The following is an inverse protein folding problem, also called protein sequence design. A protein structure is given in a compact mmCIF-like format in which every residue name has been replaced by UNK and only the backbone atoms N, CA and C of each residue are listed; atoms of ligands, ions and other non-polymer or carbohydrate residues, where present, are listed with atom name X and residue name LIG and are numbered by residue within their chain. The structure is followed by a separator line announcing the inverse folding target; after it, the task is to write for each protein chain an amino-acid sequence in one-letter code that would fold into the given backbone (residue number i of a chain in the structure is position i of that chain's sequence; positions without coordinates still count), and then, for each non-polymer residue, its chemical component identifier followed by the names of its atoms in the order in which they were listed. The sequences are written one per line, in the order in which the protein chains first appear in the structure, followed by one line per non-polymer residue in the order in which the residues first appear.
data_IF_411436175056
#
_entry.id   IF_411436175056
#
_cell.length_a   1.000
_cell.length_b   1.000
_cell.length_c   1.000
_cell.angle_alpha   90.00
_cell.angle_beta   90.00
_cell.angle_gamma   90.00
#
_symmetry.space_group_name_H-M   'P 1'
#
loop_
_entity.id
_entity.type
_entity.pdbx_description
1 polymer ?
#
# COMPACT_ATOMS: atom_id res chain seq x y z
N UNK A 1 7.73 -5.64 -21.79
CA UNK A 1 7.16 -6.36 -20.52
C UNK A 1 7.87 -5.75 -19.66
N UNK A 2 6.80 -5.54 -19.32
CA UNK A 2 6.73 -4.52 -17.64
C UNK A 2 7.30 -5.27 -16.37
N UNK A 3 7.59 -5.11 -16.07
CA UNK A 3 8.55 -5.97 -14.05
C UNK A 3 8.01 -5.21 -13.52
N UNK A 4 7.66 -6.13 -12.32
CA UNK A 4 6.98 -5.90 -10.82
C UNK A 4 8.13 -5.09 -10.33
N UNK A 5 7.79 -4.05 -9.55
CA UNK A 5 8.41 -2.76 -8.53
C UNK A 5 8.75 -3.88 -6.77
N UNK A 6 9.85 -3.92 -7.18
CA UNK A 6 10.34 -4.50 -5.70
C UNK A 6 10.27 -3.28 -4.52
N UNK A 7 9.90 -3.90 -3.55
CA UNK A 7 9.61 -3.00 -2.21
C UNK A 7 10.88 -1.80 -2.00
N UNK A 8 10.57 -0.63 -2.06
CA UNK A 8 12.21 -0.07 -1.60
C UNK A 8 12.70 -0.54 0.13
N UNK A 9 11.71 -0.01 0.69
CA UNK A 9 11.60 -0.49 2.00
C UNK A 9 12.39 -1.52 2.63
N UNK A 10 11.95 -2.75 2.24
CA UNK A 10 12.09 -4.24 2.78
C UNK A 10 12.85 -4.74 2.23
N UNK A 11 12.83 -4.70 0.71
CA UNK A 11 13.38 -5.63 -0.25
C UNK A 11 13.23 -6.92 -0.27
N UNK A 12 11.94 -7.46 0.53
CA UNK A 12 11.26 -8.37 0.44
C UNK A 12 10.02 -9.36 -0.17
N UNK A 13 9.60 -8.31 -0.93
CA UNK A 13 8.74 -8.33 -1.81
C UNK A 13 8.31 -7.64 -2.59
N UNK A 14 7.06 -7.87 -3.67
CA UNK A 14 6.63 -6.74 -4.67
C UNK A 14 5.58 -5.89 -4.52
N UNK A 15 5.62 -4.56 -5.01
CA UNK A 15 4.53 -3.46 -4.28
C UNK A 15 3.40 -3.97 -5.34
N UNK A 16 1.99 -4.04 -4.14
CA UNK A 16 0.93 -3.66 -5.03
C UNK A 16 -0.32 -2.58 -5.12
N UNK A 17 -0.69 -2.55 -6.29
CA UNK A 17 -1.95 -1.52 -6.50
C UNK A 17 -3.08 -2.18 -5.33
N UNK A 18 -3.80 -0.87 -4.71
CA UNK A 18 -5.09 -1.07 -4.00
C UNK A 18 -5.71 0.07 -3.53
N UNK A 19 -6.86 -0.62 -3.14
CA UNK A 19 -7.80 0.64 -3.08
C UNK A 19 -8.20 0.39 -1.62
N UNK A 20 -8.11 1.40 -0.82
CA UNK A 20 -8.91 1.88 0.68
C UNK A 20 -10.29 2.25 0.27
N UNK A 21 -10.98 1.53 0.52
CA UNK A 21 -12.77 0.83 0.47
C UNK A 21 -13.07 1.97 0.90
N UNK A 22 -12.75 2.25 2.30
CA UNK A 22 -14.16 3.02 3.13
C UNK A 22 -13.30 4.27 2.81
N UNK A 23 -11.99 4.70 2.20
CA UNK A 23 -11.75 6.18 1.86
C UNK A 23 -12.11 6.22 0.24
N UNK A 24 -12.03 5.07 -0.48
CA UNK A 24 -12.67 5.24 -1.86
C UNK A 24 -11.34 5.98 -2.27
N UNK A 25 -9.88 5.69 -1.95
CA UNK A 25 -8.72 5.59 -2.10
C UNK A 25 -8.28 4.98 -3.16
N UNK A 26 -7.16 4.94 -3.71
CA UNK A 26 -5.80 4.34 -4.75
C UNK A 26 -5.00 4.22 -3.86
N UNK A 27 -4.04 3.79 -3.40
CA UNK A 27 -2.66 3.30 -2.86
C UNK A 27 -1.91 2.67 -3.41
N UNK A 28 -0.60 2.40 -3.13
CA UNK A 28 0.20 1.13 -3.08
C UNK A 28 0.63 0.78 -1.69
N UNK A 29 1.16 -0.97 -1.94
CA UNK A 29 1.19 -1.62 0.02
C UNK A 29 1.96 -2.01 -1.12
N UNK A 30 2.95 -2.75 0.58
CA UNK A 30 3.63 -4.22 0.73
C UNK A 30 3.05 -5.08 1.33
N UNK A 31 2.75 -6.07 0.75
CA UNK A 31 2.12 -7.00 1.90
C UNK A 31 3.12 -7.22 2.63
N UNK A 32 4.06 -7.79 2.41
CA UNK A 32 5.33 -7.78 3.51
C UNK A 32 5.22 -7.08 4.94
N UNK A 33 5.93 -5.91 4.34
CA UNK A 33 6.15 -4.98 5.69
C UNK A 33 5.23 -3.65 6.08
N UNK A 34 4.01 -3.69 5.26
CA UNK A 34 2.87 -2.71 5.15
C UNK A 34 3.09 -1.53 5.28
N UNK A 35 3.79 -1.12 4.38
CA UNK A 35 4.13 0.04 3.57
C UNK A 35 3.40 0.71 2.73
N UNK A 36 2.98 1.72 3.32
CA UNK A 36 1.71 2.21 2.25
C UNK A 36 2.06 3.28 1.31
N UNK A 37 2.05 3.49 0.20
CA UNK A 37 2.39 5.05 -1.05
C UNK A 37 0.94 5.76 -1.23
N UNK A 38 0.60 6.76 -1.16
CA UNK A 38 -0.96 6.90 -1.59
C UNK A 38 -0.45 7.70 -2.99
N UNK A 39 0.70 8.08 -3.65
CA UNK A 39 0.65 7.95 -4.95
C UNK A 39 2.19 7.40 -5.12
N UNK A 40 1.85 6.63 -6.80
CA UNK A 40 2.95 5.73 -7.37
C UNK A 40 4.33 7.23 -7.18
N UNK A 41 4.15 7.75 -7.25
CA UNK A 41 5.65 8.89 -7.69
C UNK A 41 6.19 9.28 -6.48
N UNK A 42 5.72 9.22 -5.07
CA UNK A 42 6.45 9.09 -3.84
C UNK A 42 7.03 7.85 -3.59
N UNK A 43 7.20 6.81 -4.11
CA UNK A 43 7.65 5.29 -3.69
C UNK A 43 9.13 5.77 -3.42
N UNK A 44 9.82 5.87 -2.13
CA UNK A 44 10.89 5.51 -1.84
C UNK A 44 11.31 4.79 -0.79
N UNK A 45 12.05 4.73 0.10
CA UNK A 45 12.37 3.69 1.24
C UNK A 45 12.28 5.12 2.22
N UNK A 46 11.82 6.11 1.98
CA UNK A 46 11.66 7.67 3.49
C UNK A 46 9.93 7.92 3.09
N UNK A 47 9.61 7.49 2.39
CA UNK A 47 8.32 8.37 1.24
C UNK A 47 7.41 7.46 2.25
N UNK A 48 6.98 7.03 2.93
CA UNK A 48 5.81 5.63 3.59
C UNK A 48 5.31 5.59 4.59
N UNK A 49 4.19 5.65 5.23
CA UNK A 49 3.50 5.38 5.97
C UNK A 49 2.84 3.78 6.62
N UNK A 50 3.12 3.42 7.20
CA UNK A 50 2.29 1.98 7.88
C UNK A 50 0.36 2.36 7.58
N UNK A 51 0.49 1.25 6.88
CA UNK A 51 -1.32 0.36 6.66
C UNK A 51 -1.95 1.20 7.51
N UNK A 52 -1.93 0.33 8.92
CA UNK A 52 -2.39 0.11 10.06
C UNK A 52 -2.57 1.63 10.47
N UNK A 53 -1.59 2.48 10.59
CA UNK A 53 -1.01 4.16 10.72
C UNK A 53 -2.40 4.56 10.33
N UNK A 54 -1.98 4.20 9.14
CA UNK A 54 -2.60 5.50 8.16
C UNK A 54 -4.51 5.14 8.40
N UNK A 55 -4.77 4.21 8.14
CA UNK A 55 -5.96 4.05 8.04
C UNK A 55 -6.73 4.02 9.63
N UNK A 56 -6.02 3.94 11.16
CA UNK A 56 -6.18 4.75 12.23
C UNK A 56 -6.60 6.15 12.28
N UNK A 57 -5.20 6.81 11.79
CA UNK A 57 -5.36 7.98 11.68
C UNK A 57 -6.45 8.86 10.78
N UNK A 58 -6.83 8.10 8.93
CA UNK A 58 -8.13 8.39 8.76
C UNK A 58 -9.65 7.66 10.16
N UNK A 59 -9.54 7.41 11.15
CA UNK A 59 -10.34 7.41 11.82
C UNK A 59 -10.70 5.69 11.68
N UNK A 60 -10.56 4.97 10.64
CA UNK A 60 -10.59 3.39 11.07
C UNK A 60 -9.92 2.80 11.79
N UNK A 61 -10.60 2.45 13.02
CA UNK A 61 -9.98 1.89 13.92
C UNK A 61 -9.42 0.62 13.83
N UNK A 62 -10.34 -0.46 13.08
CA UNK A 62 -10.16 -1.57 12.57
C UNK A 62 -9.59 -2.08 11.11
N UNK A 63 -8.14 -1.41 11.06
CA UNK A 63 -7.86 -2.21 9.45
C UNK A 63 -7.74 -3.44 8.66
N UNK A 64 -8.08 -4.18 9.88
CA UNK A 64 -8.16 -5.73 9.51
C UNK A 64 -8.92 -5.91 9.22
N UNK A 65 -10.39 -5.64 9.87
CA UNK A 65 -11.69 -6.02 9.26
C UNK A 65 -11.59 -6.47 7.76
N UNK A 66 -12.34 -7.46 7.06
CA UNK A 66 -12.60 -7.51 5.81
C UNK A 66 -13.01 -6.47 5.06
N UNK A 67 -12.73 -5.99 3.76
CA UNK A 67 -13.72 -4.90 2.94
C UNK A 67 -12.37 -3.69 3.17
N UNK A 68 -11.87 -3.68 3.94
CA UNK A 68 -11.09 -1.98 4.34
C UNK A 68 -9.98 -2.00 3.29
N UNK A 69 -9.64 -3.03 2.47
CA UNK A 69 -8.56 -3.20 1.20
C UNK A 69 -8.83 -4.30 0.49
N UNK A 70 -8.82 -3.31 -0.45
CA UNK A 70 -8.76 -4.81 -1.64
C UNK A 70 -7.58 -4.35 -2.95
N UNK A 71 -6.94 -5.57 -2.49
CA UNK A 71 -5.33 -6.17 -3.58
C UNK A 71 -6.28 -5.87 -5.04
N UNK A 72 -5.68 -4.98 -6.02
CA UNK A 72 -5.97 -5.12 -7.10
C UNK A 72 -5.42 -5.78 -8.40
N UNK A 73 -3.83 -5.13 -8.44
CA UNK A 73 -2.92 -5.66 -9.27
C UNK A 73 -1.57 -5.44 -8.47
N UNK A 74 -0.34 -6.56 -9.25
CA UNK A 74 0.75 -6.04 -8.98
C UNK A 74 1.07 -4.34 -9.81
N UNK A 75 1.97 -3.76 -9.44
CA UNK A 75 3.02 -2.73 -9.47
C UNK A 75 3.81 -2.99 -10.06
N UNK A 76 3.62 -2.14 -12.03
CA UNK A 76 4.95 -2.77 -12.64
C UNK A 76 5.21 -1.33 -13.63
N UNK A 77 6.91 -1.73 -14.30
CA UNK A 77 7.34 -0.02 -14.85
C UNK A 77 7.80 -0.94 -16.00
#
# INVERSE_FOLDING_TARGET
MTKPVECPRCGQDWLVRVKLVALNRGAVRCPECEALWLTEEDIDSTTWTDYGTFMRLSGRFSPDQKGEIEILEPLTR
#
